data_IF_186050791255
#
_entry.id   IF_186050791255
#
_cell.length_a   1.000
_cell.length_b   1.000
_cell.length_c   1.000
_cell.angle_alpha   90.00
_cell.angle_beta   90.00
_cell.angle_gamma   90.00
#
_symmetry.space_group_name_H-M   'P 1'
#
loop_
_entity.id
_entity.type
_entity.pdbx_description
1 polymer ?
#
# COMPACT_ATOMS: atom_id res chain seq x y z
N UNK A 1 -25.91 -54.54 -1.99
CA UNK A 1 -25.51 -53.55 -0.94
C UNK A 1 -24.43 -52.81 -0.94
N UNK A 2 -24.74 -51.95 -1.82
CA UNK A 2 -23.78 -50.74 -2.09
C UNK A 2 -23.95 -50.09 -0.50
N UNK A 3 -22.63 -49.80 -0.13
CA UNK A 3 -22.34 -49.19 1.42
C UNK A 3 -21.79 -47.94 0.35
N UNK A 4 -23.07 -46.89 0.78
CA UNK A 4 -22.84 -45.50 0.59
C UNK A 4 -22.10 -44.49 1.72
N UNK A 5 -20.79 -44.39 1.45
CA UNK A 5 -19.47 -44.31 2.15
C UNK A 5 -19.63 -42.61 2.43
N UNK A 6 -20.58 -42.08 3.19
CA UNK A 6 -20.64 -41.01 3.63
C UNK A 6 -20.04 -40.64 4.59
N UNK A 7 -18.72 -40.18 4.84
CA UNK A 7 -17.48 -40.41 5.28
C UNK A 7 -17.36 -38.56 5.69
N UNK A 8 -17.67 -37.75 7.18
CA UNK A 8 -17.37 -36.71 7.51
C UNK A 8 -16.40 -36.09 7.23
N UNK A 9 -15.26 -36.59 7.55
CA UNK A 9 -14.07 -36.74 7.60
C UNK A 9 -13.46 -35.75 6.09
N UNK A 10 -13.71 -36.70 5.16
CA UNK A 10 -13.31 -36.21 3.78
C UNK A 10 -13.40 -35.00 3.23
N UNK A 11 -14.76 -34.80 3.81
CA UNK A 11 -15.60 -33.29 3.13
C UNK A 11 -14.74 -32.50 3.93
N UNK A 12 -14.79 -32.21 5.24
CA UNK A 12 -13.92 -31.36 6.37
C UNK A 12 -12.74 -31.07 6.56
N UNK A 13 -11.46 -32.41 5.86
CA UNK A 13 -10.27 -31.97 5.09
C UNK A 13 -10.43 -31.32 4.18
N UNK A 14 -11.29 -31.49 2.89
CA UNK A 14 -11.34 -30.91 1.72
C UNK A 14 -11.94 -29.56 1.63
N UNK A 15 -12.46 -28.95 2.65
CA UNK A 15 -13.06 -28.28 3.03
C UNK A 15 -11.76 -26.89 3.61
N UNK A 16 -10.66 -27.59 4.58
CA UNK A 16 -10.06 -26.86 4.83
C UNK A 16 -8.79 -26.64 4.05
N UNK A 17 -8.28 -27.48 3.16
CA UNK A 17 -7.77 -27.50 1.97
C UNK A 17 -8.35 -26.58 1.14
N UNK A 18 -9.25 -26.33 0.89
CA UNK A 18 -9.63 -25.30 0.36
C UNK A 18 -9.52 -23.68 0.68
N UNK A 19 -10.08 -23.68 1.87
CA UNK A 19 -10.03 -22.45 2.60
C UNK A 19 -8.25 -21.82 2.48
N UNK A 20 -7.68 -23.05 3.22
CA UNK A 20 -5.83 -22.85 2.75
C UNK A 20 -5.46 -22.20 1.69
N UNK A 21 -5.90 -22.27 0.67
CA UNK A 21 -5.55 -22.33 -0.70
C UNK A 21 -6.55 -21.04 -1.49
N UNK A 22 -7.75 -20.72 -0.83
CA UNK A 22 -7.90 -19.47 -1.01
C UNK A 22 -6.81 -18.32 -0.16
N UNK A 23 -7.10 -18.32 0.81
CA UNK A 23 -5.45 -17.79 1.78
C UNK A 23 -4.76 -17.58 1.39
N UNK A 24 -4.06 -18.49 0.71
CA UNK A 24 -2.53 -18.69 -0.14
C UNK A 24 -2.57 -17.37 -1.27
N UNK A 25 -4.04 -17.53 -1.93
CA UNK A 25 -4.41 -17.23 -3.12
C UNK A 25 -4.49 -15.46 -2.48
N UNK A 26 -5.29 -15.25 -1.68
CA UNK A 26 -5.06 -13.88 -0.78
C UNK A 26 -3.99 -13.23 -0.52
N UNK A 27 -3.18 -13.88 -0.07
CA UNK A 27 -1.95 -13.39 0.53
C UNK A 27 -1.40 -12.55 -0.51
N UNK A 28 -0.73 -13.88 -1.94
CA UNK A 28 -0.10 -14.04 -2.43
C UNK A 28 -0.98 -12.35 -3.92
N UNK A 29 -2.41 -11.94 -3.82
CA UNK A 29 -2.55 -10.87 -4.28
C UNK A 29 -2.35 -9.71 -3.06
N UNK A 30 -2.59 -9.69 -2.10
CA UNK A 30 -1.94 -8.63 -1.45
C UNK A 30 -0.36 -8.51 -1.34
N UNK A 31 0.67 -9.72 -1.28
CA UNK A 31 2.57 -9.15 -1.86
C UNK A 31 2.36 -8.71 -2.90
N UNK A 32 1.76 -8.88 -4.00
CA UNK A 32 1.24 -8.49 -5.24
C UNK A 32 1.46 -6.74 -5.26
N UNK A 33 0.19 -6.47 -4.56
CA UNK A 33 -0.35 -4.74 -4.42
C UNK A 33 0.90 -4.41 -3.26
N UNK A 34 1.68 -4.92 -2.60
CA UNK A 34 2.55 -4.00 -1.49
C UNK A 34 3.84 -3.55 -2.63
N UNK A 35 4.26 -4.88 -3.57
CA UNK A 35 5.18 -4.74 -4.02
C UNK A 35 4.93 -3.35 -5.04
N UNK A 36 3.72 -3.44 -5.62
CA UNK A 36 3.02 -1.98 -6.41
C UNK A 36 3.04 -1.00 -5.08
N UNK A 37 2.95 -0.78 -4.08
CA UNK A 37 2.84 0.15 -3.22
C UNK A 37 4.12 0.58 -3.00
N UNK A 38 4.99 0.07 -2.61
CA UNK A 38 6.27 -0.10 -2.41
C UNK A 38 7.46 0.76 -3.54
N UNK A 39 7.41 0.00 -4.56
CA UNK A 39 7.92 1.08 -6.13
C UNK A 39 6.85 2.24 -6.12
N UNK A 40 6.07 2.79 -6.32
CA UNK A 40 4.75 3.77 -5.92
C UNK A 40 5.61 4.78 -5.19
N UNK A 41 5.82 4.05 -4.00
CA UNK A 41 6.46 5.60 -2.52
C UNK A 41 7.91 5.28 -3.16
N UNK A 42 8.69 4.58 -3.61
CA UNK A 42 10.09 5.46 -3.79
C UNK A 42 10.05 6.18 -5.02
N UNK A 43 8.98 5.76 -6.25
CA UNK A 43 9.52 6.51 -7.04
C UNK A 43 8.46 8.10 -6.76
N UNK A 44 7.43 8.36 -5.97
CA UNK A 44 6.49 9.20 -5.27
C UNK A 44 7.70 10.12 -4.52
N UNK A 45 8.60 9.60 -3.92
CA UNK A 45 9.61 9.86 -3.02
C UNK A 45 10.41 10.72 -3.43
N UNK A 46 11.22 10.13 -4.46
CA UNK A 46 12.01 10.48 -5.50
C UNK A 46 11.80 11.72 -6.23
N UNK A 47 10.44 11.67 -6.79
CA UNK A 47 10.17 12.69 -7.72
C UNK A 47 9.53 14.17 -6.65
N UNK A 48 9.27 13.89 -4.83
CA UNK A 48 8.77 14.68 -4.51
C UNK A 48 10.78 15.32 -3.77
N UNK A 49 11.01 14.79 -3.85
CA UNK A 49 12.18 15.18 -3.37
C UNK A 49 12.92 16.67 -4.58
N UNK A 50 13.00 16.10 -5.97
CA UNK A 50 13.34 17.03 -6.81
C UNK A 50 12.35 18.06 -6.94
N UNK A 51 11.31 17.93 -6.52
CA UNK A 51 10.22 19.13 -7.25
C UNK A 51 10.56 20.14 -6.22
N UNK A 52 10.49 19.63 -4.55
CA UNK A 52 11.31 20.43 -3.39
C UNK A 52 12.23 21.07 -3.45
N UNK A 53 12.92 20.42 -4.80
CA UNK A 53 15.08 21.16 -4.90
C UNK A 53 14.20 22.22 -5.74
N UNK A 54 14.04 21.80 -6.85
CA UNK A 54 13.07 22.66 -7.92
C UNK A 54 12.39 24.15 -7.29
N UNK A 55 11.56 23.56 -6.90
CA UNK A 55 10.87 24.79 -5.87
C UNK A 55 11.65 25.76 -4.79
N UNK A 56 12.62 25.42 -4.63
CA UNK A 56 13.72 25.93 -3.59
C UNK A 56 14.61 27.25 -4.28
N UNK A 57 15.00 26.22 -5.84
CA UNK A 57 15.72 27.42 -6.34
C UNK A 57 15.06 28.11 -7.76
N UNK A 58 13.73 27.79 -7.69
CA UNK A 58 12.96 28.91 -8.43
C UNK A 58 11.95 29.38 -7.47
N UNK A 59 12.18 29.57 -6.18
CA UNK A 59 11.65 30.64 -5.12
C UNK A 59 10.00 30.18 -4.97
N UNK A 60 9.01 29.16 -5.48
CA UNK A 60 8.29 28.70 -5.35
C UNK A 60 7.92 28.12 -4.39
N UNK A 61 8.46 28.32 -3.34
CA UNK A 61 8.57 27.38 -2.26
C UNK A 61 6.67 27.43 -1.47
N UNK A 62 5.91 28.45 -1.79
CA UNK A 62 4.65 28.30 -0.89
C UNK A 62 3.63 27.35 -1.90
N UNK A 63 4.04 27.35 -3.38
CA UNK A 63 3.34 26.29 -4.36
C UNK A 63 3.35 25.11 -3.55
N UNK A 64 5.02 24.93 -3.42
CA UNK A 64 5.25 23.35 -2.87
C UNK A 64 4.48 23.11 -1.67
N UNK A 65 4.69 23.73 -0.60
CA UNK A 65 3.79 24.11 0.49
C UNK A 65 2.07 23.90 0.26
N UNK A 66 0.95 24.14 -0.86
CA UNK A 66 -0.07 24.35 -1.54
C UNK A 66 -0.19 22.85 -1.72
N UNK A 67 0.74 22.21 -2.27
CA UNK A 67 0.74 20.91 -2.91
C UNK A 67 0.79 19.94 -1.67
N UNK A 68 1.80 19.99 -0.64
CA UNK A 68 2.08 18.91 0.47
C UNK A 68 0.64 19.16 1.60
N UNK A 69 -0.36 20.12 1.41
CA UNK A 69 -1.65 20.20 1.62
C UNK A 69 -2.61 19.48 1.29
N UNK A 70 -2.39 19.99 -0.11
CA UNK A 70 -3.52 18.83 -1.10
C UNK A 70 -3.40 17.37 -0.81
N UNK A 71 -1.99 16.84 -0.56
CA UNK A 71 -1.56 15.46 -0.45
C UNK A 71 -2.41 14.92 0.96
N UNK A 72 -2.48 15.84 2.38
CA UNK A 72 -3.12 15.48 3.34
C UNK A 72 -5.07 15.58 2.93
N UNK A 73 -5.69 16.09 2.24
CA UNK A 73 -6.55 15.96 1.85
C UNK A 73 -6.98 15.39 1.17
N UNK A 74 -6.30 14.33 0.07
CA UNK A 74 -6.15 13.30 -0.68
C UNK A 74 -6.47 12.20 -0.05
N UNK A 75 -5.30 11.93 0.90
CA UNK A 75 -5.47 10.67 1.90
C UNK A 75 -6.55 11.00 2.80
N UNK A 76 -6.86 11.92 3.45
CA UNK A 76 -8.18 12.00 4.44
C UNK A 76 -9.12 11.17 4.10
N UNK A 77 -9.27 10.65 2.93
CA UNK A 77 -10.37 9.98 2.31
C UNK A 77 -10.31 8.55 3.12
N UNK A 78 -8.91 8.21 3.42
CA UNK A 78 -9.01 6.92 4.01
C UNK A 78 -9.11 7.01 5.83
N UNK A 79 -9.80 8.73 6.07
CA UNK A 79 -9.52 8.43 7.47
C UNK A 79 -8.39 8.76 8.33
N UNK A 80 -8.15 8.44 9.88
CA UNK A 80 -7.27 9.12 10.79
C UNK A 80 -6.28 8.18 9.97
N UNK A 81 -5.99 7.06 9.44
CA UNK A 81 -4.70 6.34 8.93
C UNK A 81 -4.23 7.02 7.73
N UNK A 82 -5.24 7.43 6.66
CA UNK A 82 -5.16 8.29 5.82
C UNK A 82 -3.78 9.60 5.65
N UNK A 83 -4.45 10.05 7.07
CA UNK A 83 -3.61 11.28 7.69
C UNK A 83 -2.03 11.27 7.78
N UNK A 84 -1.89 9.97 8.80
CA UNK A 84 -1.00 9.14 9.02
C UNK A 84 0.23 8.73 8.10
N UNK A 85 -0.27 7.95 7.02
CA UNK A 85 0.09 7.82 5.64
C UNK A 85 0.96 8.84 4.52
N UNK A 86 -0.49 9.98 4.59
CA UNK A 86 -0.03 11.02 3.88
C UNK A 86 1.32 11.98 4.72
N UNK A 87 1.36 11.88 5.71
CA UNK A 87 1.95 12.71 6.69
C UNK A 87 4.14 11.58 6.28
N UNK A 88 3.41 10.53 6.37
CA UNK A 88 4.86 9.79 6.46
C UNK A 88 5.54 9.85 4.85
N UNK A 89 4.72 9.79 3.78
CA UNK A 89 4.60 9.56 2.37
C UNK A 89 5.51 11.20 1.98
N UNK A 90 4.81 12.40 2.50
CA UNK A 90 5.63 13.93 2.80
C UNK A 90 6.46 13.86 3.65
N UNK A 91 7.28 12.89 4.39
CA UNK A 91 8.55 12.74 5.48
C UNK A 91 9.36 12.63 4.20
N UNK A 92 9.20 10.94 3.64
CA UNK A 92 10.41 10.38 3.10
C UNK A 92 10.30 11.12 1.33
N UNK A 93 9.57 12.06 1.11
CA UNK A 93 10.20 12.25 -0.24
C UNK A 93 11.15 13.65 0.49
N UNK A 94 11.29 14.23 1.42
CA UNK A 94 12.49 14.73 2.56
C UNK A 94 13.24 14.99 2.72
N UNK A 95 13.35 13.25 3.41
CA UNK A 95 14.50 12.50 4.27
C UNK A 95 15.14 12.09 2.77
N UNK A 96 16.32 11.79 2.52
CA UNK A 96 17.26 10.79 1.57
C UNK A 96 16.56 9.70 2.13
N UNK A 97 15.87 8.26 1.07
CA UNK A 97 15.45 7.03 1.66
C UNK A 97 17.25 6.83 0.75
N UNK A 98 18.07 6.62 2.33
CA UNK A 98 19.28 5.39 2.51
C UNK A 98 19.20 4.70 1.66
N UNK A 99 19.71 4.09 0.66
CA UNK A 99 19.52 2.33 -0.08
C UNK A 99 20.04 1.51 1.18
#
# INVERSE_FOLDING_TARGET
MTVQLDSPGFESAREVVSAQEDLGRLFDEIGTLDAQILEAIERRSELSRRAGIAAKESGTARQAQNHEMRVLDRFAELGADGKTLAMTLLRLGRTRLSS
#
